data_IF_388942019743
#
_entry.id   IF_388942019743
#
_cell.length_a   1.000
_cell.length_b   1.000
_cell.length_c   1.000
_cell.angle_alpha   90.00
_cell.angle_beta   90.00
_cell.angle_gamma   90.00
#
_symmetry.space_group_name_H-M   'P 1'
#
loop_
_entity.id
_entity.type
_entity.pdbx_description
1 polymer ?
#
# COMPACT_ATOMS: atom_id res chain seq x y z
N UNK A 1 21.09 23.94 11.65
CA UNK A 1 19.84 23.51 10.64
C UNK A 1 18.58 22.67 11.86
N UNK A 2 17.22 23.44 12.27
CA UNK A 2 16.83 22.99 13.24
C UNK A 2 15.63 21.91 12.47
N UNK A 3 15.70 20.63 12.86
CA UNK A 3 15.03 19.17 12.78
C UNK A 3 13.92 19.80 12.73
N UNK A 4 12.95 20.19 11.85
CA UNK A 4 11.52 19.40 12.21
C UNK A 4 11.31 18.24 12.75
N UNK A 5 10.64 17.80 13.76
CA UNK A 5 10.60 16.90 14.05
C UNK A 5 9.80 16.11 12.86
N UNK A 6 10.88 14.62 12.48
CA UNK A 6 10.28 13.48 11.40
C UNK A 6 8.83 13.65 11.67
N UNK A 7 8.10 13.45 13.21
CA UNK A 7 6.37 13.20 13.13
C UNK A 7 5.61 14.17 12.49
N UNK A 8 6.10 15.50 12.49
CA UNK A 8 5.07 17.05 12.59
C UNK A 8 5.37 16.75 10.73
N UNK A 9 6.79 16.45 10.16
CA UNK A 9 6.68 16.65 8.54
C UNK A 9 5.90 15.24 8.16
N UNK A 10 5.65 14.02 8.77
CA UNK A 10 4.93 13.13 8.36
C UNK A 10 3.64 13.68 8.72
N UNK A 11 3.03 14.52 9.58
CA UNK A 11 1.28 14.58 9.72
C UNK A 11 1.41 15.75 9.07
N UNK A 12 2.04 16.50 8.64
CA UNK A 12 1.87 17.26 7.35
C UNK A 12 1.76 17.00 6.05
N UNK A 13 2.56 15.78 5.68
CA UNK A 13 2.84 15.18 4.44
C UNK A 13 1.61 14.04 4.69
N UNK A 14 0.82 13.60 5.53
CA UNK A 14 0.15 12.67 5.59
C UNK A 14 -1.59 13.41 5.16
N UNK A 15 -1.28 14.71 6.03
CA UNK A 15 -2.44 15.85 5.68
C UNK A 15 -3.06 15.78 3.92
N UNK A 16 -1.13 15.95 3.61
CA UNK A 16 -1.40 16.92 1.97
C UNK A 16 -1.57 15.79 1.02
N UNK A 17 -0.95 14.61 1.59
CA UNK A 17 -1.56 13.34 0.67
C UNK A 17 -3.38 12.88 1.00
N UNK A 18 -3.76 12.88 2.11
CA UNK A 18 -5.09 12.66 2.02
C UNK A 18 -5.70 13.17 1.89
N UNK A 19 -5.69 14.95 1.97
CA UNK A 19 -6.48 15.91 0.92
C UNK A 19 -6.30 15.64 -0.92
N UNK A 20 -4.90 15.40 -1.24
CA UNK A 20 -4.89 14.88 -2.62
C UNK A 20 -5.94 13.65 -2.77
N UNK A 21 -5.92 12.71 -2.11
CA UNK A 21 -6.54 11.61 -2.68
C UNK A 21 -7.92 11.49 -2.65
N UNK A 22 -8.78 12.48 -1.71
CA UNK A 22 -9.85 13.72 -2.04
C UNK A 22 -10.67 13.91 -2.74
N UNK A 23 -9.52 14.92 -3.14
CA UNK A 23 -10.17 16.01 -4.07
C UNK A 23 -9.68 15.39 -5.64
N UNK A 24 -8.79 14.48 -5.54
CA UNK A 24 -8.42 14.22 -7.58
C UNK A 24 -8.17 12.68 -7.39
N UNK A 25 -8.90 11.73 -6.98
CA UNK A 25 -8.78 10.21 -6.55
C UNK A 25 -8.77 9.39 -7.49
N UNK A 26 -8.97 9.92 -9.07
CA UNK A 26 -8.90 9.58 -10.29
C UNK A 26 -7.37 9.59 -10.73
N UNK A 27 -7.03 10.58 -10.35
CA UNK A 27 -5.17 11.43 -10.73
C UNK A 27 -4.76 10.76 -9.51
N UNK A 28 -5.27 10.49 -8.77
CA UNK A 28 -4.30 9.76 -7.67
C UNK A 28 -3.89 8.74 -7.62
N UNK A 29 -5.12 7.53 -8.63
CA UNK A 29 -4.97 6.23 -9.33
C UNK A 29 -3.70 6.03 -10.21
N UNK A 30 -3.96 6.80 -11.30
CA UNK A 30 -3.21 7.19 -12.58
C UNK A 30 -1.38 7.47 -12.01
N UNK A 31 -1.74 8.19 -11.47
CA UNK A 31 0.13 8.63 -10.67
C UNK A 31 0.20 7.22 -9.70
N UNK A 32 -0.30 6.74 -8.91
CA UNK A 32 0.29 5.65 -8.61
C UNK A 32 0.65 4.75 -9.39
N UNK A 33 -0.06 4.63 -10.27
CA UNK A 33 0.30 3.27 -11.42
C UNK A 33 1.23 3.46 -12.01
N UNK A 34 1.47 4.41 -12.84
CA UNK A 34 2.92 5.67 -13.52
C UNK A 34 4.02 4.89 -12.47
N UNK A 35 3.82 5.61 -11.32
CA UNK A 35 5.51 5.34 -10.36
C UNK A 35 5.48 4.23 -10.46
N UNK A 36 4.79 3.33 -10.49
CA UNK A 36 5.26 1.69 -10.49
C UNK A 36 5.57 1.34 -11.70
N UNK A 37 4.85 1.60 -12.45
CA UNK A 37 5.24 1.54 -13.84
C UNK A 37 6.65 1.98 -14.16
N UNK A 38 7.37 3.40 -13.38
CA UNK A 38 8.65 4.08 -13.45
C UNK A 38 10.06 3.42 -12.42
N UNK A 39 9.02 2.83 -11.54
CA UNK A 39 10.09 1.93 -10.81
C UNK A 39 10.39 0.48 -11.09
N UNK A 40 9.35 0.03 -12.13
CA UNK A 40 9.46 -1.32 -12.52
C UNK A 40 10.65 -1.23 -13.92
N UNK A 41 10.64 -0.08 -14.96
CA UNK A 41 11.50 0.23 -15.90
C UNK A 41 13.04 0.55 -15.83
N UNK A 42 13.46 0.98 -14.34
CA UNK A 42 14.77 0.86 -14.06
C UNK A 42 15.53 -0.18 -13.64
N UNK A 43 14.95 -1.31 -13.15
CA UNK A 43 15.86 -3.09 -12.94
C UNK A 43 15.46 -3.30 -14.48
N UNK A 44 14.52 -3.01 -15.37
CA UNK A 44 14.29 -3.46 -16.74
C UNK A 44 15.72 -3.27 -17.60
N UNK A 45 15.70 -1.88 -17.21
CA UNK A 45 16.85 -0.85 -18.30
C UNK A 45 18.40 -1.80 -17.87
N UNK A 46 18.75 -2.04 -16.29
CA UNK A 46 19.76 -2.73 -15.82
C UNK A 46 19.70 -4.20 -16.47
N UNK A 47 18.79 -4.50 -16.81
CA UNK A 47 18.78 -6.22 -16.98
C UNK A 47 19.05 -6.32 -18.42
N UNK A 48 18.28 -4.91 -19.52
CA UNK A 48 19.04 -4.54 -20.57
C UNK A 48 20.41 -4.69 -20.87
N UNK A 49 20.83 -3.48 -20.33
CA UNK A 49 22.20 -3.14 -20.36
C UNK A 49 23.02 -4.22 -19.60
N UNK A 50 23.05 -4.88 -18.45
CA UNK A 50 23.64 -6.12 -18.19
C UNK A 50 23.70 -7.09 -19.19
N UNK A 51 22.75 -7.39 -20.25
CA UNK A 51 22.83 -8.71 -21.18
C UNK A 51 23.79 -7.94 -22.38
N UNK A 52 23.93 -6.79 -22.82
CA UNK A 52 24.99 -6.04 -23.48
C UNK A 52 26.07 -6.02 -22.95
N UNK A 53 26.38 -5.87 -21.64
CA UNK A 53 27.99 -5.96 -21.09
C UNK A 53 28.09 -7.71 -21.02
N UNK A 54 27.59 -8.39 -21.08
CA UNK A 54 27.92 -9.86 -20.92
C UNK A 54 28.37 -10.46 -22.53
N UNK A 55 29.16 -11.45 -21.99
CA UNK A 55 30.53 -11.80 -23.43
C UNK A 55 29.44 -12.87 -24.13
N UNK A 56 29.71 -13.14 -25.68
CA UNK A 56 29.12 -14.01 -26.37
C UNK A 56 28.63 -15.87 -25.74
N UNK A 57 29.58 -15.77 -24.82
CA UNK A 57 29.47 -17.30 -24.12
C UNK A 57 28.15 -17.34 -23.14
N UNK A 58 28.08 -16.03 -22.19
CA UNK A 58 26.61 -16.21 -21.78
C UNK A 58 25.73 -15.81 -21.96
N UNK A 59 25.66 -15.19 -23.63
CA UNK A 59 24.46 -14.74 -24.04
C UNK A 59 23.62 -15.87 -24.44
N UNK A 60 23.21 -17.20 -23.70
CA UNK A 60 22.86 -17.84 -23.71
C UNK A 60 20.93 -18.12 -23.29
N UNK A 61 21.03 -17.02 -22.74
CA UNK A 61 19.62 -16.60 -22.53
C UNK A 61 19.01 -15.22 -22.88
N UNK A 62 18.18 -14.69 -23.73
CA UNK A 62 17.74 -13.82 -24.18
C UNK A 62 17.11 -13.24 -23.18
N UNK A 63 17.33 -11.53 -23.00
CA UNK A 63 16.96 -10.91 -21.13
C UNK A 63 15.20 -10.62 -21.41
N UNK A 64 14.65 -12.23 -21.64
CA UNK A 64 12.82 -12.15 -22.06
C UNK A 64 12.25 -11.47 -20.91
N UNK A 65 13.09 -11.67 -19.66
CA UNK A 65 12.76 -10.90 -18.14
C UNK A 65 12.74 -9.41 -18.53
N UNK A 66 13.97 -9.26 -19.10
CA UNK A 66 13.84 -7.65 -19.10
C UNK A 66 13.63 -6.82 -19.99
N UNK A 67 13.24 -7.46 -21.22
CA UNK A 67 12.40 -6.86 -22.17
C UNK A 67 10.48 -7.17 -21.93
N UNK A 68 10.48 -8.61 -21.44
CA UNK A 68 8.93 -8.39 -20.71
C UNK A 68 8.90 -7.26 -19.31
N UNK A 69 9.42 -6.69 -18.73
CA UNK A 69 9.73 -5.79 -17.74
C UNK A 69 9.84 -4.57 -18.44
N UNK A 70 10.38 -3.97 -19.23
CA UNK A 70 10.32 -2.83 -20.13
C UNK A 70 9.02 -2.57 -20.50
N UNK A 71 8.38 -3.79 -21.37
CA UNK A 71 7.35 -3.65 -21.79
C UNK A 71 6.27 -2.89 -21.31
N UNK A 72 6.32 -3.83 -20.06
CA UNK A 72 5.58 -4.30 -18.59
C UNK A 72 4.95 -2.48 -18.27
N UNK A 73 6.16 -2.01 -17.84
CA UNK A 73 6.80 -0.85 -16.93
C UNK A 73 6.24 0.33 -18.11
N UNK A 74 7.01 0.32 -19.63
CA UNK A 74 5.93 1.34 -20.95
C UNK A 74 4.61 1.06 -20.51
N UNK A 75 4.27 0.34 -20.59
CA UNK A 75 2.64 0.07 -21.07
C UNK A 75 2.24 0.45 -19.49
N UNK A 76 2.55 0.58 -18.35
CA UNK A 76 2.00 1.11 -17.38
C UNK A 76 1.86 2.84 -17.45
N UNK A 77 2.99 3.10 -17.68
CA UNK A 77 3.25 4.71 -18.12
C UNK A 77 2.18 4.86 -19.15
N UNK A 78 2.26 4.50 -20.30
CA UNK A 78 1.35 5.06 -21.05
C UNK A 78 -0.30 5.06 -21.21
N UNK A 79 -0.44 3.86 -20.47
CA UNK A 79 -2.40 3.70 -20.13
C UNK A 79 -2.47 3.18 -18.62
N UNK A 80 -1.91 3.86 -17.96
CA UNK A 80 -2.00 3.91 -16.09
C UNK A 80 -3.92 4.20 -16.08
N UNK A 81 -4.48 4.20 -16.34
CA UNK A 81 -5.99 4.17 -16.23
C UNK A 81 -6.68 2.61 -16.51
N UNK A 82 -6.46 2.61 -17.46
CA UNK A 82 -6.32 0.80 -17.77
C UNK A 82 -6.22 -0.39 -17.04
N UNK A 83 -4.85 -0.16 -16.77
CA UNK A 83 -4.20 -0.95 -15.50
C UNK A 83 -4.46 -0.63 -13.86
N UNK A 84 -5.00 0.65 -13.69
CA UNK A 84 -5.83 0.84 -12.43
C UNK A 84 -6.93 0.25 -12.32
N UNK A 85 -7.84 0.23 -13.46
CA UNK A 85 -9.52 -0.25 -13.37
C UNK A 85 -9.36 -2.01 -13.96
N UNK A 86 -8.03 -2.64 -14.00
CA UNK A 86 -7.92 -4.37 -14.65
C UNK A 86 -7.78 -4.53 -13.01
N UNK A 87 -7.10 -3.93 -12.03
CA UNK A 87 -7.08 -4.05 -11.11
C UNK A 87 -7.88 -4.22 -9.94
N UNK A 88 -8.83 -3.32 -10.20
CA UNK A 88 -9.91 -3.44 -9.54
C UNK A 88 -11.14 -4.47 -9.94
N UNK A 89 -10.89 -4.55 -11.12
CA UNK A 89 -11.97 -5.44 -11.97
C UNK A 89 -11.47 -6.76 -11.65
N UNK A 90 -9.93 -7.87 -11.29
CA UNK A 90 -9.63 -8.42 -10.66
C UNK A 90 -10.16 -8.71 -9.23
N UNK A 91 -9.80 -7.34 -8.42
CA UNK A 91 -10.18 -7.58 -7.60
C UNK A 91 -11.64 -8.00 -6.82
N UNK A 92 -12.38 -7.05 -7.72
CA UNK A 92 -14.02 -7.43 -7.78
C UNK A 92 -14.29 -8.64 -8.21
N UNK A 93 -13.58 -9.82 -9.28
CA UNK A 93 -13.61 -10.97 -9.59
C UNK A 93 -13.11 -11.93 -8.00
N UNK A 94 -12.03 -11.74 -7.26
CA UNK A 94 -11.72 -12.03 -6.26
C UNK A 94 -12.76 -11.76 -5.08
N UNK A 95 -13.60 -10.96 -4.95
CA UNK A 95 -14.53 -10.73 -3.71
C UNK A 95 -15.59 -11.57 -4.19
N UNK A 96 -16.13 -11.61 -5.31
CA UNK A 96 -17.53 -12.59 -6.01
C UNK A 96 -17.49 -14.12 -5.83
N UNK A 97 -16.02 -14.53 -6.26
CA UNK A 97 -15.02 -15.86 -6.08
C UNK A 97 -15.02 -15.75 -4.27
N UNK A 98 -14.75 -15.41 -3.50
CA UNK A 98 -14.83 -15.23 -2.19
C UNK A 98 -15.58 -15.03 -1.67
N UNK A 99 -16.81 -14.29 -1.25
CA UNK A 99 -18.58 -14.03 -1.42
C UNK A 99 -19.22 -15.56 -1.29
N UNK A 100 -19.05 -16.09 -2.38
CA UNK A 100 -19.40 -17.01 -2.74
C UNK A 100 -18.51 -18.42 -2.39
N UNK A 101 -17.66 -18.80 -2.19
CA UNK A 101 -17.00 -19.68 -1.60
C UNK A 101 -17.26 -19.58 -0.15
N UNK A 102 -17.55 -18.25 0.80
CA UNK A 102 -17.85 -18.10 2.05
C UNK A 102 -19.29 -18.40 2.15
N UNK A 103 -20.27 -18.11 1.42
CA UNK A 103 -21.74 -18.66 1.50
C UNK A 103 -21.92 -20.51 1.04
N UNK A 104 -21.15 -20.85 0.35
CA UNK A 104 -20.92 -22.32 0.06
C UNK A 104 -20.15 -23.34 1.16
N UNK A 105 -19.72 -22.65 1.56
CA UNK A 105 -19.09 -23.24 3.19
C UNK A 105 -19.54 -23.14 4.33
N UNK A 106 -20.43 -21.96 4.62
CA UNK A 106 -21.58 -21.81 5.64
C UNK A 106 -22.53 -22.15 4.97
N UNK A 107 -23.09 -22.83 3.91
CA UNK A 107 -23.82 -23.68 3.22
C UNK A 107 -23.86 -25.15 3.98
N UNK A 108 -22.26 -25.64 3.68
CA UNK A 108 -22.30 -26.84 4.18
C UNK A 108 -22.28 -27.37 5.20
N UNK A 109 -21.55 -26.37 6.08
CA UNK A 109 -21.45 -26.34 7.78
C UNK A 109 -23.10 -26.22 8.16
N UNK A 110 -24.19 -25.13 7.44
CA UNK A 110 -25.40 -25.60 8.32
C UNK A 110 -26.00 -26.98 8.11
N UNK A 111 -25.22 -28.03 7.16
CA UNK A 111 -25.75 -29.61 7.42
C UNK A 111 -25.44 -29.67 8.56
N UNK A 112 -24.80 -29.61 9.46
CA UNK A 112 -24.09 -30.35 10.50
C UNK A 112 -24.18 -29.28 11.96
N UNK A 113 -24.92 -28.18 11.87
CA UNK A 113 -25.22 -27.12 12.95
C UNK A 113 -25.58 -25.82 12.59
N UNK A 114 -27.13 -25.60 13.44
CA UNK A 114 -27.77 -24.33 13.48
C UNK A 114 -26.70 -23.35 13.00
N UNK A 115 -26.84 -22.75 11.55
CA UNK A 115 -25.89 -21.93 11.71
C UNK A 115 -26.85 -20.31 11.84
N UNK A 116 -26.06 -19.18 12.30
CA UNK A 116 -26.71 -18.02 12.74
C UNK A 116 -26.90 -17.52 11.79
N UNK A 117 -27.97 -16.47 10.77
CA UNK A 117 -28.22 -16.13 10.16
C UNK A 117 -27.46 -14.65 9.71
N UNK A 118 -27.01 -13.87 11.05
CA UNK A 118 -25.88 -13.02 10.98
C UNK A 118 -24.25 -13.21 10.45
N UNK A 119 -24.04 -14.73 10.02
CA UNK A 119 -23.37 -14.87 9.56
C UNK A 119 -22.97 -14.88 7.96
N UNK A 120 -24.27 -14.79 7.69
CA UNK A 120 -24.36 -14.35 5.91
C UNK A 120 -24.57 -13.17 5.45
N UNK A 121 -24.68 -12.18 6.52
CA UNK A 121 -24.81 -10.89 6.28
C UNK A 121 -23.56 -9.96 5.01
N UNK A 122 -22.44 -10.53 6.35
CA UNK A 122 -20.92 -10.64 5.61
C UNK A 122 -20.52 -11.24 4.43
N UNK A 123 -20.70 -11.98 4.20
CA UNK A 123 -20.70 -12.69 2.36
C UNK A 123 -20.66 -11.97 1.03
N UNK A 124 -22.30 -11.59 1.84
CA UNK A 124 -23.65 -11.25 1.02
C UNK A 124 -22.94 -9.37 0.70
N UNK A 125 -23.03 -8.95 1.62
CA UNK A 125 -21.82 -7.61 1.69
C UNK A 125 -21.06 -7.67 0.89
N UNK A 126 -19.88 -9.01 0.81
CA UNK A 126 -18.87 -9.22 0.38
C UNK A 126 -18.93 -9.21 -1.62
N UNK A 127 -20.21 -9.99 -1.54
CA UNK A 127 -20.20 -10.28 -3.27
C UNK A 127 -20.86 -9.12 -3.56
N UNK A 128 -21.97 -8.09 -2.88
CA UNK A 128 -22.21 -7.04 -3.37
C UNK A 128 -21.52 -5.93 -3.67
N UNK A 129 -20.42 -6.02 -2.90
CA UNK A 129 -18.98 -5.08 -3.13
C UNK A 129 -18.50 -5.40 -4.53
N UNK A 130 -17.99 -6.85 -4.30
CA UNK A 130 -17.48 -7.81 -5.99
C UNK A 130 -18.18 -7.17 -7.06
N UNK A 131 -19.70 -7.57 -6.94
CA UNK A 131 -20.39 -7.32 -8.22
C UNK A 131 -20.54 -5.16 -8.27
N UNK A 132 -20.41 -4.94 -7.79
CA UNK A 132 -20.35 -3.38 -7.84
C UNK A 132 -18.89 -3.07 -8.88
N UNK A 133 -17.93 -3.92 -7.99
CA UNK A 133 -16.39 -3.47 -8.51
C UNK A 133 -16.57 -4.06 -9.86
N UNK A 134 -17.18 -5.05 -10.29
CA UNK A 134 -17.22 -5.37 -12.05
C UNK A 134 -17.73 -4.75 -12.88
N UNK A 135 -19.04 -3.99 -12.37
CA UNK A 135 -19.33 -3.56 -13.12
C UNK A 135 -19.63 -1.77 -13.03
N UNK A 136 -18.37 -1.45 -12.14
CA UNK A 136 -18.15 -0.10 -11.94
C UNK A 136 -17.28 0.28 -11.30
N UNK A 137 -15.63 -0.52 -11.88
CA UNK A 137 -14.24 -0.92 -11.46
C UNK A 137 -13.51 1.17 -11.38
N UNK A 138 -13.86 1.57 -12.33
CA UNK A 138 -13.44 3.10 -11.83
C UNK A 138 -13.94 4.12 -10.48
N UNK A 139 -15.24 3.54 -10.53
CA UNK A 139 -16.33 4.52 -9.10
C UNK A 139 -15.68 3.56 -8.14
N UNK A 140 -15.85 2.43 -7.67
CA UNK A 140 -14.58 1.95 -6.58
C UNK A 140 -13.65 2.06 -6.81
N UNK A 141 -13.01 1.95 -7.39
CA UNK A 141 -11.22 2.66 -7.46
C UNK A 141 -11.43 3.97 -6.51
N UNK A 142 -12.25 4.82 -7.33
CA UNK A 142 -11.88 6.23 -6.97
C UNK A 142 -12.82 6.32 -5.25
N UNK A 143 -14.08 5.53 -5.17
CA UNK A 143 -14.62 5.64 -3.24
C UNK A 143 -13.75 5.12 -2.75
N UNK A 144 -13.10 4.17 -3.10
CA UNK A 144 -11.52 3.47 -2.43
C UNK A 144 -10.90 4.00 -1.85
N UNK A 145 -10.64 5.08 -3.31
CA UNK A 145 -9.25 6.16 -2.92
C UNK A 145 -9.66 8.07 -1.92
N UNK A 146 -10.61 7.59 -1.90
CA UNK A 146 -11.48 8.78 -0.95
C UNK A 146 -11.90 8.56 0.41
N UNK A 147 -11.84 7.26 0.61
CA UNK A 147 -12.38 6.38 2.06
C UNK A 147 -10.92 6.75 2.49
N UNK A 148 -9.63 6.17 1.86
CA UNK A 148 -8.65 6.28 2.40
C UNK A 148 -8.04 7.55 2.76
N UNK A 149 -8.50 8.78 1.54
CA UNK A 149 -8.16 9.78 2.29
C UNK A 149 -8.51 10.45 3.34
N UNK A 150 -10.09 10.51 3.22
CA UNK A 150 -10.61 11.14 4.59
C UNK A 150 -10.10 9.98 6.07
N UNK A 151 -9.82 9.07 6.03
CA UNK A 151 -9.15 8.41 7.19
C UNK A 151 -7.86 8.66 7.69
N UNK A 152 -7.18 8.89 6.62
CA UNK A 152 -6.20 9.94 6.46
C UNK A 152 -5.82 10.97 7.05
N UNK A 153 -6.55 11.63 6.96
CA UNK A 153 -7.54 13.05 7.15
C UNK A 153 -7.46 13.40 8.28
N UNK A 154 -8.35 12.54 8.67
CA UNK A 154 -9.05 12.27 10.34
C UNK A 154 -7.58 11.73 11.30
N UNK A 155 -7.03 11.01 10.68
CA UNK A 155 -5.65 10.34 11.50
C UNK A 155 -4.47 11.51 11.88
N UNK A 156 -4.50 12.10 10.65
CA UNK A 156 -3.51 13.60 10.52
C UNK A 156 -3.81 14.54 11.52
N UNK A 157 -5.11 14.78 11.45
CA UNK A 157 -5.47 15.98 12.13
C UNK A 157 -5.60 15.79 13.85
N UNK A 158 -5.72 14.29 14.51
CA UNK A 158 -5.84 13.68 15.43
C UNK A 158 -4.31 13.60 16.33
N UNK A 159 -3.43 13.21 15.08
CA UNK A 159 -1.77 13.76 15.49
C UNK A 159 -1.52 14.68 15.77
N UNK A 160 -2.09 15.83 15.05
CA UNK A 160 -1.63 16.99 14.89
C UNK A 160 -2.37 17.70 16.34
N UNK A 161 -3.32 17.77 16.85
CA UNK A 161 -4.30 18.02 17.57
C UNK A 161 -3.29 17.24 19.28
N UNK A 162 -2.89 15.91 19.46
CA UNK A 162 -2.29 15.58 19.87
C UNK A 162 -0.87 16.30 20.51
N UNK A 163 0.00 16.42 18.97
CA UNK A 163 0.93 17.06 19.08
C UNK A 163 1.05 18.94 19.53
N UNK A 164 -0.05 19.49 19.51
CA UNK A 164 -0.40 20.40 19.87
C UNK A 164 -0.53 20.97 21.02
N UNK A 165 -1.11 19.91 22.05
CA UNK A 165 -1.47 19.66 23.30
C UNK A 165 -0.55 19.71 23.87
N UNK A 166 0.44 18.42 23.34
CA UNK A 166 2.09 18.39 23.88
C UNK A 166 2.79 18.70 24.10
N UNK A 167 2.94 20.02 22.66
CA UNK A 167 3.82 21.15 22.78
C UNK A 167 3.31 22.20 23.78
N UNK A 168 2.15 22.54 23.84
CA UNK A 168 1.69 23.32 24.63
C UNK A 168 1.08 23.26 26.47
N UNK A 169 1.22 21.74 26.52
CA UNK A 169 1.65 21.57 28.13
C UNK A 169 3.35 20.96 28.65
N UNK A 170 4.01 21.39 27.44
CA UNK A 170 5.40 21.31 27.93
C UNK A 170 6.24 21.60 29.23
N UNK A 171 5.73 21.04 30.38
CA UNK A 171 6.58 22.05 31.74
C UNK A 171 7.85 22.64 31.72
N UNK A 172 8.68 23.62 31.73
CA UNK A 172 9.89 24.54 31.73
C UNK A 172 10.33 23.54 33.33
N UNK A 173 11.72 22.99 32.89
CA UNK A 173 12.59 22.58 34.22
C UNK A 173 12.03 21.39 34.91
N UNK A 174 13.07 20.56 35.73
CA UNK A 174 14.18 20.42 35.12
C UNK A 174 14.70 18.31 35.53
N UNK A 175 15.05 17.45 34.99
CA UNK A 175 15.71 16.26 35.49
C UNK A 175 15.16 15.17 35.72
N UNK A 176 15.77 14.06 34.53
CA UNK A 176 15.26 12.48 34.85
C UNK A 176 14.54 11.95 34.15
N UNK A 177 14.62 10.63 33.68
CA UNK A 177 15.28 10.80 32.20
C UNK A 177 13.63 9.31 31.67
N UNK A 178 13.16 9.98 30.43
CA UNK A 178 12.23 9.02 29.82
C UNK A 178 12.84 8.92 28.42
N UNK A 179 13.70 8.10 27.63
CA UNK A 179 13.63 7.47 26.51
C UNK A 179 13.75 8.64 25.25
N UNK A 180 14.58 9.50 25.63
CA UNK A 180 15.15 9.57 23.89
C UNK A 180 16.09 8.58 23.02
N UNK A 181 15.36 8.44 22.19
CA UNK A 181 16.12 8.18 20.75
C UNK A 181 17.50 7.42 20.97
N UNK A 182 17.62 6.03 21.15
CA UNK A 182 19.01 5.11 21.00
C UNK A 182 18.92 3.58 20.80
N UNK A 183 17.95 3.15 19.97
CA UNK A 183 18.30 1.68 19.71
C UNK A 183 17.63 0.89 18.52
N UNK A 184 18.12 1.85 17.37
CA UNK A 184 18.53 1.08 16.08
C UNK A 184 19.75 1.15 15.37
N UNK A 185 20.61 1.63 16.37
CA UNK A 185 22.24 2.03 15.68
C UNK A 185 22.91 1.18 16.62
N UNK A 186 23.01 0.21 17.00
CA UNK A 186 23.97 -0.93 17.38
C UNK A 186 23.30 -2.16 17.63
N UNK A 187 23.47 -2.85 16.34
CA UNK A 187 23.60 -3.85 16.29
C UNK A 187 24.44 -4.65 15.05
N UNK A 188 25.69 -4.25 15.45
CA UNK A 188 26.94 -4.66 14.45
C UNK A 188 28.38 -4.99 15.33
N UNK A 189 28.10 -5.01 16.80
CA UNK A 189 29.31 -5.40 17.48
C UNK A 189 28.96 -6.70 19.28
N UNK A 190 28.29 -7.89 18.18
CA UNK A 190 28.26 -8.96 19.20
C UNK A 190 30.19 -9.31 19.72
N UNK A 191 30.40 -8.63 20.56
CA UNK A 191 31.61 -8.75 21.41
C UNK A 191 31.25 -10.11 21.88
N UNK A 192 32.28 -11.38 21.90
CA UNK A 192 32.07 -12.81 22.54
C UNK A 192 32.92 -12.50 23.65
N UNK A 193 32.32 -12.82 24.60
CA UNK A 193 33.09 -12.80 25.91
C UNK A 193 33.23 -14.29 26.22
N UNK A 194 34.28 -15.20 26.38
CA UNK A 194 34.24 -16.17 26.84
C UNK A 194 34.89 -16.05 28.84
N UNK A 195 34.07 -17.18 29.37
CA UNK A 195 33.91 -17.35 30.80
C UNK A 195 35.51 -17.56 30.94
N UNK A 196 35.99 -16.78 32.04
CA UNK A 196 36.77 -18.22 33.51
C UNK A 196 36.75 -17.05 34.49
#
# INVERSE_FOLDING_TARGET
>A
MKGISNSFLRTICALIIGLVLVMFPNEAGDYFVITIGVIFLIPALLSIIGYFAMSAEERRRLPIEGIGSLLFGLWLVIMPGFFADLLTFVLGFILVLGGVQQIASLSAARRWMPVRVGFYIIPVLILIAGLIALFNPTGVRSTAFIIIGITSIVYAVSELINWFTFTRKRPKAPGMPGASSKAVDNIEDAEIIEDK
#
